data_IF_037406348360
#
_entry.id   IF_037406348360
#
_cell.length_a   1.000
_cell.length_b   1.000
_cell.length_c   1.000
_cell.angle_alpha   90.00
_cell.angle_beta   90.00
_cell.angle_gamma   90.00
#
_symmetry.space_group_name_H-M   'P 1'
#
loop_
_entity.id
_entity.type
_entity.pdbx_description
1 polymer ?
#
# COMPACT_ATOMS: atom_id res chain seq x y z
N UNK A 1 -13.60 4.49 21.61
CA UNK A 1 -13.52 3.53 20.45
C UNK A 1 -12.81 2.34 20.04
N UNK A 2 -13.02 1.23 20.63
CA UNK A 2 -12.20 0.03 20.81
C UNK A 2 -11.65 -0.19 19.09
N UNK A 3 -10.81 0.30 18.40
CA UNK A 3 -10.33 -0.33 17.14
C UNK A 3 -9.77 -1.67 17.31
N UNK A 4 -10.65 -2.93 17.00
CA UNK A 4 -10.49 -4.34 17.07
C UNK A 4 -9.71 -4.92 15.67
N UNK A 5 -8.82 -4.02 15.20
CA UNK A 5 -7.89 -4.23 14.26
C UNK A 5 -6.46 -4.96 14.83
N UNK A 6 -6.59 -6.51 14.39
CA UNK A 6 -4.94 -6.72 15.03
C UNK A 6 -4.24 -6.62 13.53
N UNK A 7 -4.11 -6.03 12.75
CA UNK A 7 -3.33 -4.81 12.10
C UNK A 7 -3.63 -3.77 11.21
N UNK A 8 -2.12 -3.06 11.37
CA UNK A 8 -2.22 -1.75 11.11
C UNK A 8 -2.89 -1.34 9.85
N UNK A 9 -3.19 -0.58 9.44
CA UNK A 9 -3.45 -0.67 8.01
C UNK A 9 -3.05 1.05 7.54
N UNK A 10 -2.21 1.39 6.72
CA UNK A 10 -1.46 2.73 5.85
C UNK A 10 -3.12 3.17 5.37
N UNK A 11 -3.71 5.01 6.01
CA UNK A 11 -3.77 5.13 5.35
C UNK A 11 -3.73 6.74 5.40
N UNK A 12 -3.64 7.31 3.96
CA UNK A 12 -3.85 8.91 3.70
C UNK A 12 -4.30 9.53 4.07
N UNK A 13 -4.70 10.50 4.72
CA UNK A 13 -5.70 11.51 5.22
C UNK A 13 -5.14 12.53 4.33
N UNK A 14 -6.29 12.69 3.37
CA UNK A 14 -6.84 13.67 2.17
C UNK A 14 -7.60 15.38 2.33
N UNK A 15 -8.09 14.95 3.19
CA UNK A 15 -8.71 16.58 3.44
C UNK A 15 -8.44 17.37 5.06
N UNK A 16 -8.35 18.49 5.14
CA UNK A 16 -8.52 19.17 6.48
C UNK A 16 -8.92 18.49 7.99
N UNK A 17 -8.22 18.89 8.69
CA UNK A 17 -8.69 18.66 10.22
C UNK A 17 -10.37 18.64 10.26
N UNK A 18 -10.81 17.60 10.91
CA UNK A 18 -12.90 17.90 11.04
C UNK A 18 -13.54 17.24 9.88
N UNK A 19 -12.96 17.07 8.58
CA UNK A 19 -13.12 16.70 7.69
C UNK A 19 -12.57 14.79 7.25
N UNK A 20 -13.34 13.87 7.91
CA UNK A 20 -12.78 12.51 7.70
C UNK A 20 -12.71 11.96 6.17
N UNK A 21 -11.95 12.13 5.86
CA UNK A 21 -11.64 10.94 4.29
C UNK A 21 -10.13 10.80 3.77
N UNK A 22 -10.15 9.61 3.66
CA UNK A 22 -8.62 8.76 3.70
C UNK A 22 -8.80 8.33 2.67
N UNK A 23 -7.53 7.71 2.11
CA UNK A 23 -7.29 6.49 0.64
C UNK A 23 -6.56 5.01 1.37
N UNK A 24 -7.12 3.99 1.92
CA UNK A 24 -6.32 2.97 2.35
C UNK A 24 -5.51 2.32 1.35
N UNK A 25 -4.46 2.41 1.46
CA UNK A 25 -3.50 1.39 1.07
C UNK A 25 -3.46 -0.01 1.09
N UNK A 26 -3.91 -0.57 -0.28
CA UNK A 26 -4.34 -2.12 0.25
C UNK A 26 -3.30 -2.94 -0.67
N UNK A 27 -2.37 -2.54 -1.11
CA UNK A 27 -1.36 -3.08 -2.06
C UNK A 27 -0.16 -1.95 -2.61
N UNK A 28 1.15 -2.82 -2.69
CA UNK A 28 2.34 -2.44 -3.51
C UNK A 28 3.03 -3.57 -4.44
N UNK A 29 3.68 -2.40 -4.93
CA UNK A 29 5.02 -3.54 -5.65
C UNK A 29 6.07 -2.82 -5.17
N UNK A 30 7.27 -3.39 -4.42
CA UNK A 30 8.24 -3.08 -4.19
C UNK A 30 9.42 -3.17 -5.54
N UNK A 31 9.47 -1.60 -5.92
CA UNK A 31 10.40 -1.30 -6.80
C UNK A 31 12.12 -1.01 -6.45
N UNK A 32 12.44 -1.12 -5.13
CA UNK A 32 13.50 -0.71 -4.60
C UNK A 32 12.92 -1.36 -2.57
N UNK A 33 14.45 -2.02 -2.23
CA UNK A 33 14.28 -2.26 -0.80
C UNK A 33 13.25 -3.53 -0.47
N UNK A 34 13.44 -4.21 -1.44
CA UNK A 34 12.14 -5.30 -1.28
C UNK A 34 13.08 -6.81 -0.63
N UNK A 35 14.56 -6.72 -0.70
CA UNK A 35 14.92 -7.45 0.73
C UNK A 35 14.81 -7.16 2.35
N UNK A 36 14.64 -6.03 1.98
CA UNK A 36 14.56 -5.33 3.84
C UNK A 36 13.29 -5.72 3.69
N UNK A 37 12.12 -5.56 3.35
CA UNK A 37 10.77 -5.56 3.30
C UNK A 37 10.37 -7.12 3.21
N UNK A 38 11.26 -8.34 2.95
CA UNK A 38 11.26 -9.20 3.26
C UNK A 38 11.47 -9.61 5.03
N UNK A 39 13.00 -9.46 5.12
CA UNK A 39 13.24 -9.14 6.36
C UNK A 39 12.27 -8.47 7.27
N UNK A 40 11.67 -7.48 7.07
CA UNK A 40 10.83 -7.28 8.35
C UNK A 40 9.41 -7.65 8.38
N UNK A 41 9.40 -8.56 7.11
CA UNK A 41 7.64 -8.66 7.32
C UNK A 41 7.83 -10.93 8.13
N UNK A 42 9.19 -11.29 7.45
CA UNK A 42 9.23 -12.67 6.86
C UNK A 42 10.55 -13.15 8.09
N UNK A 43 11.41 -12.35 8.22
CA UNK A 43 12.78 -12.50 9.18
C UNK A 43 13.47 -13.54 8.50
N UNK A 44 13.27 -13.52 6.64
CA UNK A 44 13.92 -14.35 5.63
C UNK A 44 13.93 -13.43 4.28
N UNK A 45 15.72 -13.57 3.89
CA UNK A 45 16.07 -13.04 2.74
C UNK A 45 14.76 -13.73 1.20
N UNK A 46 14.61 -12.87 0.71
CA UNK A 46 13.70 -12.67 -0.58
C UNK A 46 13.50 -14.24 -1.30
N UNK A 47 15.22 -15.10 -1.28
CA UNK A 47 16.28 -16.06 -1.74
C UNK A 47 15.24 -17.43 -1.24
N UNK A 48 14.77 -17.19 -0.03
CA UNK A 48 14.50 -18.05 1.27
C UNK A 48 12.95 -18.45 1.06
N UNK A 49 12.00 -17.55 0.32
CA UNK A 49 10.49 -17.07 0.63
C UNK A 49 10.10 -18.21 -0.54
N UNK A 50 8.64 -18.81 -0.08
CA UNK A 50 8.23 -19.44 -0.75
C UNK A 50 7.75 -19.34 -2.26
N UNK A 51 7.09 -19.91 -2.73
CA UNK A 51 6.30 -19.10 -4.11
C UNK A 51 5.01 -18.71 -3.33
N UNK A 52 4.05 -19.32 -2.42
CA UNK A 52 3.03 -18.54 -1.82
C UNK A 52 3.41 -17.16 -0.77
N UNK A 53 4.48 -17.58 -0.56
CA UNK A 53 4.89 -15.90 -0.10
C UNK A 53 5.28 -14.62 -0.79
N UNK A 54 6.37 -15.38 -1.98
CA UNK A 54 6.45 -14.34 -2.95
C UNK A 54 4.99 -13.91 -3.54
N UNK A 55 4.13 -14.42 -3.78
CA UNK A 55 2.58 -14.01 -4.38
C UNK A 55 1.41 -13.20 -3.49
N UNK A 56 2.24 -13.61 -2.07
CA UNK A 56 1.47 -12.53 -0.80
C UNK A 56 1.67 -11.84 -0.20
N UNK A 57 2.98 -10.99 -1.12
CA UNK A 57 4.25 -10.46 -0.18
C UNK A 57 3.65 -9.15 -0.08
N UNK A 58 3.18 -8.35 -1.16
CA UNK A 58 2.23 -7.36 -0.46
C UNK A 58 1.11 -7.00 -1.02
N UNK A 59 -0.24 -7.88 -0.96
CA UNK A 59 -1.06 -7.81 -1.51
C UNK A 59 -2.28 -7.92 -0.39
N UNK A 60 -1.79 -6.85 0.37
CA UNK A 60 -2.94 -6.66 1.50
C UNK A 60 -2.41 -5.53 2.73
N UNK A 61 -3.52 -5.09 3.10
CA UNK A 61 -3.17 -3.20 3.78
C UNK A 61 -2.23 -3.46 5.35
N UNK A 62 -2.54 -4.82 5.85
CA UNK A 62 -1.54 -5.34 6.98
C UNK A 62 -0.36 -5.60 6.53
N UNK A 63 -0.21 -6.32 5.48
CA UNK A 63 1.05 -7.11 4.45
C UNK A 63 1.65 -5.76 4.21
N UNK A 64 1.21 -4.70 3.76
CA UNK A 64 2.30 -3.13 3.32
C UNK A 64 2.80 -2.42 4.52
N UNK A 65 1.92 -2.77 5.58
CA UNK A 65 2.34 -2.01 7.01
C UNK A 65 3.56 -2.90 7.54
N UNK A 66 3.52 -4.72 7.41
CA UNK A 66 4.62 -5.07 8.32
C UNK A 66 5.86 -4.75 7.35
N UNK A 67 5.91 -4.64 6.08
CA UNK A 67 6.66 -4.98 4.92
C UNK A 67 7.55 -3.72 4.85
N UNK A 68 6.61 -2.08 5.43
CA UNK A 68 7.41 -1.16 5.66
C UNK A 68 7.70 -0.63 7.31
N UNK A 69 7.12 -2.15 7.55
CA UNK A 69 7.94 -2.12 9.42
C UNK A 69 7.54 -0.92 10.53
N UNK A 70 5.81 -0.48 9.92
CA UNK A 70 4.89 0.56 10.00
C UNK A 70 4.33 -0.07 11.39
N UNK A 71 3.91 0.78 12.38
CA UNK A 71 3.57 0.40 13.68
C UNK A 71 2.72 1.47 13.89
N UNK A 72 1.96 1.36 15.12
CA UNK A 72 0.99 2.70 15.59
C UNK A 72 1.71 3.50 16.16
N UNK A 73 3.13 3.88 16.19
CA UNK A 73 4.05 4.75 16.49
C UNK A 73 4.04 5.84 15.18
N UNK A 74 3.88 5.25 13.96
CA UNK A 74 3.88 6.04 13.18
C UNK A 74 2.88 6.32 12.55
N UNK A 75 1.69 6.27 13.39
CA UNK A 75 -0.03 7.03 13.42
C UNK A 75 0.22 8.93 13.59
N UNK A 76 -0.41 9.55 12.84
CA UNK A 76 0.00 10.98 12.65
C UNK A 76 1.52 11.62 11.95
N UNK A 77 1.51 11.09 11.31
CA UNK A 77 3.13 11.18 10.52
C UNK A 77 2.35 12.05 9.35
N UNK A 78 3.68 13.16 8.85
CA UNK A 78 3.20 14.39 7.65
C UNK A 78 4.00 12.92 6.73
N UNK A 79 3.12 12.97 5.88
CA UNK A 79 3.48 12.32 4.44
C UNK A 79 4.21 12.93 3.33
N UNK A 80 4.53 14.51 3.97
CA UNK A 80 5.44 15.45 3.30
C UNK A 80 6.58 15.43 3.64
N UNK A 81 6.97 14.87 5.19
CA UNK A 81 8.70 14.77 5.85
C UNK A 81 9.39 13.84 5.72
N UNK A 82 10.05 13.37 6.15
CA UNK A 82 11.15 12.77 5.47
C UNK A 82 11.24 10.92 5.69
N UNK A 83 10.75 10.95 6.40
CA UNK A 83 10.50 9.41 7.66
C UNK A 83 9.55 8.47 6.50
N UNK A 84 8.52 8.96 6.35
CA UNK A 84 7.46 8.45 5.23
C UNK A 84 6.89 9.37 4.64
N UNK A 85 7.01 9.54 3.16
CA UNK A 85 6.70 10.00 2.11
C UNK A 85 6.21 9.85 0.90
N UNK A 86 4.68 10.70 0.06
CA UNK A 86 4.92 10.18 -1.10
C UNK A 86 5.55 11.07 -1.98
N UNK A 87 5.69 10.47 -3.33
CA UNK A 87 6.70 10.88 -4.58
C UNK A 87 5.70 11.01 -5.63
N UNK A 88 6.39 11.68 -6.75
CA UNK A 88 5.45 11.76 -7.58
C UNK A 88 6.44 10.31 -8.67
N UNK A 89 7.81 10.31 -8.35
CA UNK A 89 8.41 9.22 -8.72
C UNK A 89 9.93 8.65 -8.30
N UNK A 90 10.09 8.00 -8.41
CA UNK A 90 11.54 7.29 -7.66
C UNK A 90 12.74 8.83 -8.15
N UNK A 91 12.45 9.24 -9.24
CA UNK A 91 13.46 10.49 -9.83
C UNK A 91 14.04 11.20 -7.85
N UNK A 92 12.26 11.65 -7.64
CA UNK A 92 12.55 12.86 -6.93
C UNK A 92 13.45 12.36 -5.54
N UNK A 93 13.60 11.02 -5.51
CA UNK A 93 14.41 10.36 -4.34
C UNK A 93 16.25 10.53 -4.98
N UNK A 94 16.19 10.41 -6.44
CA UNK A 94 17.45 10.01 -7.05
C UNK A 94 17.82 8.59 -7.31
N UNK A 95 16.39 8.07 -7.74
CA UNK A 95 16.62 6.60 -7.78
C UNK A 95 16.00 6.60 -9.68
N UNK A 96 16.29 5.65 -10.23
CA UNK A 96 16.16 5.40 -11.51
C UNK A 96 14.70 5.54 -11.77
N UNK A 97 14.38 6.13 -13.08
CA UNK A 97 12.63 5.80 -13.22
C UNK A 97 12.22 5.03 -13.65
N UNK A 98 10.86 4.61 -13.38
CA UNK A 98 10.20 2.74 -13.06
C UNK A 98 9.45 3.27 -15.07
N UNK A 99 9.25 2.17 -15.57
CA UNK A 99 9.07 2.24 -16.86
C UNK A 99 7.11 1.80 -16.51
N UNK A 100 6.54 3.49 -16.49
CA UNK A 100 5.10 3.61 -16.29
C UNK A 100 4.28 3.11 -17.31
N UNK A 101 4.85 2.37 -18.58
CA UNK A 101 4.39 2.49 -19.89
C UNK A 101 3.30 0.80 -19.52
N UNK A 102 3.69 0.13 -18.57
CA UNK A 102 3.71 -1.11 -18.04
C UNK A 102 2.34 -1.58 -17.39
N UNK A 103 2.00 -0.25 -16.92
CA UNK A 103 0.70 -0.55 -16.43
C UNK A 103 -0.90 0.22 -16.58
N UNK A 104 -1.73 -0.70 -16.54
CA UNK A 104 -3.18 0.51 -17.23
C UNK A 104 -3.94 0.17 -15.26
N UNK A 105 -4.12 1.67 -15.45
CA UNK A 105 -5.19 1.82 -14.18
C UNK A 105 -6.64 1.29 -14.69
N UNK A 106 -7.31 0.61 -13.17
CA UNK A 106 -8.37 0.38 -13.41
C UNK A 106 -9.40 0.55 -12.33
N UNK A 107 -10.67 0.78 -12.26
CA UNK A 107 -11.31 0.98 -11.04
C UNK A 107 -11.95 0.20 -10.90
N UNK A 108 -12.99 0.19 -9.74
CA UNK A 108 -14.12 -1.16 -9.71
C UNK A 108 -14.58 -0.68 -7.59
N UNK A 109 -15.95 -1.06 -7.85
CA UNK A 109 -16.26 -1.76 -6.26
C UNK A 109 -15.16 -1.94 -5.73
N UNK A 110 -15.58 -1.36 -4.10
CA UNK A 110 -14.62 -1.86 -2.95
C UNK A 110 -15.22 -3.47 -2.47
N UNK A 111 -13.72 -3.72 -1.86
CA UNK A 111 -14.69 -5.29 -1.36
C UNK A 111 -14.53 -5.12 0.63
N UNK A 112 -15.73 -6.09 0.64
CA UNK A 112 -15.46 -6.60 2.21
C UNK A 112 -16.32 -4.71 3.05
N UNK A 113 -16.93 -3.95 2.19
CA UNK A 113 -18.17 -2.85 2.35
C UNK A 113 -19.66 -3.26 2.65
N UNK A 114 -20.26 -4.59 2.09
CA UNK A 114 -21.54 -4.78 2.60
C UNK A 114 -22.01 -3.69 3.66
N UNK A 115 -21.62 -3.39 4.74
CA UNK A 115 -22.28 -2.43 5.57
C UNK A 115 -22.40 -1.05 5.20
N UNK A 116 -22.13 -0.63 3.87
CA UNK A 116 -21.96 1.52 3.85
C UNK A 116 -22.99 1.25 2.45
N UNK A 117 -23.99 0.85 3.12
CA UNK A 117 -25.39 1.38 2.11
C UNK A 117 -24.79 1.54 0.59
N UNK A 118 -25.32 2.57 0.35
CA UNK A 118 -25.56 3.44 -1.21
C UNK A 118 -23.77 3.38 -2.09
N UNK A 119 -23.04 2.94 -0.83
CA UNK A 119 -21.58 3.65 -1.01
C UNK A 119 -21.18 2.11 -1.46
N UNK A 120 -21.55 0.85 -1.28
CA UNK A 120 -21.31 -0.55 -2.08
C UNK A 120 -20.90 -0.40 -3.36
N UNK A 121 -21.82 0.31 -4.04
CA UNK A 121 -21.69 0.64 -5.64
C UNK A 121 -20.31 1.59 -6.16
N UNK A 122 -20.30 2.30 -5.49
CA UNK A 122 -19.18 3.25 -5.83
C UNK A 122 -18.14 2.96 -6.34
N UNK A 123 -17.59 3.20 -7.44
CA UNK A 123 -16.31 2.60 -7.80
C UNK A 123 -14.74 3.30 -7.71
N UNK A 124 -14.69 3.19 -5.65
CA UNK A 124 -14.17 4.07 -5.05
C UNK A 124 -12.54 2.85 -4.99
N UNK A 125 -12.40 1.88 -5.32
CA UNK A 125 -11.31 0.72 -5.78
C UNK A 125 -10.63 0.85 -7.11
N UNK A 126 -9.13 1.59 -6.62
CA UNK A 126 -8.40 1.79 -8.06
C UNK A 126 -6.96 0.80 -7.51
N UNK A 127 -6.56 0.00 -9.11
CA UNK A 127 -5.65 -0.57 -8.60
C UNK A 127 -4.67 -0.50 -10.54
N UNK A 128 -3.05 -1.16 -10.15
CA UNK A 128 -2.71 -1.68 -11.66
C UNK A 128 -2.74 -2.48 -12.28
N UNK A 129 -2.72 -2.55 -13.22
CA UNK A 129 -2.78 -3.86 -13.92
C UNK A 129 -1.53 -4.14 -14.93
N UNK A 130 -0.44 -4.83 -14.69
CA UNK A 130 0.36 -4.75 -15.53
C UNK A 130 0.11 -5.43 -17.12
N UNK A 131 0.66 -4.65 -17.66
CA UNK A 131 0.29 -5.31 -19.30
C UNK A 131 1.24 -5.71 -19.23
N UNK A 132 1.29 -7.34 -19.87
CA UNK A 132 1.89 -8.20 -20.21
C UNK A 132 2.67 -7.59 -21.58
N UNK A 133 3.63 -6.95 -22.27
CA UNK A 133 3.76 -7.16 -23.10
C UNK A 133 4.54 -8.85 -23.42
N UNK A 134 3.73 -8.89 -24.59
CA UNK A 134 3.88 -10.20 -25.33
C UNK A 134 5.22 -10.24 -26.39
#
# INVERSE_FOLDING_TARGET
>A
MLFRSMHCCLNFVTEPEGEPSAVLLRGLEAVYGAEQMSLLRYGKPLTQLTAYQKKNFLNGPGKCCRALGLTRAENGLDLTADALFLCDGPEDVGLPPVDAGSYILRTGKRIGIDYAEEAVDFPWRFWLERTNLC
#
